data_IF_678538817351
#
_entry.id   IF_678538817351
#
_cell.length_a   1.000
_cell.length_b   1.000
_cell.length_c   1.000
_cell.angle_alpha   90.00
_cell.angle_beta   90.00
_cell.angle_gamma   90.00
#
_symmetry.space_group_name_H-M   'P 1'
#
loop_
_entity.id
_entity.type
_entity.pdbx_description
1 polymer ?
#
# COMPACT_ATOMS: atom_id res chain seq x y z
N UNK A 1 12.85 -39.28 20.83
CA UNK A 1 11.15 -39.06 20.76
C UNK A 1 11.52 -37.69 19.92
N UNK A 2 11.24 -37.55 18.55
CA UNK A 2 11.31 -36.16 18.33
C UNK A 2 9.47 -35.54 18.02
N UNK A 3 9.80 -34.50 18.50
CA UNK A 3 8.30 -33.79 18.48
C UNK A 3 8.60 -33.25 17.33
N UNK A 4 7.38 -33.71 16.33
CA UNK A 4 7.37 -32.27 15.35
C UNK A 4 6.93 -31.57 15.42
N UNK A 5 7.64 -30.13 15.50
CA UNK A 5 7.06 -29.33 15.53
C UNK A 5 5.99 -29.04 13.55
N UNK A 6 4.66 -29.02 13.89
CA UNK A 6 3.74 -28.89 13.03
C UNK A 6 3.67 -27.40 13.00
N UNK A 7 4.34 -26.78 12.20
CA UNK A 7 4.81 -25.53 11.65
C UNK A 7 3.35 -25.16 10.51
N UNK A 8 2.29 -24.54 11.37
CA UNK A 8 1.41 -23.29 10.43
C UNK A 8 1.09 -22.96 9.11
N UNK A 9 1.38 -24.08 8.11
CA UNK A 9 1.33 -24.14 6.72
C UNK A 9 -0.27 -23.65 6.27
N UNK A 10 -0.96 -23.95 6.73
CA UNK A 10 -2.68 -24.11 6.59
C UNK A 10 -2.58 -22.06 6.61
N UNK A 11 -2.12 -21.51 7.64
CA UNK A 11 -2.41 -19.99 7.11
C UNK A 11 -1.62 -19.07 5.91
N UNK A 12 -0.63 -19.82 5.64
CA UNK A 12 0.19 -19.27 4.21
C UNK A 12 -0.62 -19.61 2.74
N UNK A 13 -1.07 -20.33 3.02
CA UNK A 13 -2.20 -20.24 1.95
C UNK A 13 -3.52 -19.51 1.78
N UNK A 14 -4.05 -19.01 2.55
CA UNK A 14 -4.99 -17.60 2.90
C UNK A 14 -4.76 -16.87 2.76
N UNK A 15 -3.35 -16.43 2.99
CA UNK A 15 -2.96 -14.67 2.80
C UNK A 15 -2.37 -15.02 1.33
N UNK A 16 -2.28 -16.13 0.34
CA UNK A 16 -1.44 -16.17 -0.86
C UNK A 16 -3.28 -15.41 -1.76
N UNK A 17 -4.39 -16.12 -1.69
CA UNK A 17 -5.98 -15.99 -2.20
C UNK A 17 -6.29 -14.33 -1.65
N UNK A 18 -5.31 -13.60 -0.82
CA UNK A 18 -5.73 -12.50 -0.29
C UNK A 18 -4.65 -11.17 -1.14
N UNK A 19 -4.31 -11.99 -1.78
CA UNK A 19 -3.17 -11.09 -2.56
C UNK A 19 -3.78 -10.84 -4.57
N UNK A 20 -4.05 -9.81 -4.75
CA UNK A 20 -4.94 -9.67 -5.54
C UNK A 20 -3.82 -8.96 -6.69
N UNK A 21 -3.54 -8.74 -8.04
CA UNK A 21 -3.16 -8.02 -9.03
C UNK A 21 -3.47 -6.50 -8.44
N UNK A 22 -2.75 -5.57 -8.67
CA UNK A 22 -3.28 -4.00 -8.87
C UNK A 22 -3.95 -4.33 -9.88
N UNK A 23 -4.19 -4.49 -11.00
CA UNK A 23 -5.51 -4.39 -12.08
C UNK A 23 -6.79 -4.94 -11.68
N UNK A 24 -6.93 -6.24 -10.89
CA UNK A 24 -7.96 -6.90 -10.15
C UNK A 24 -8.83 -5.92 -9.13
N UNK A 25 -7.61 -5.23 -8.16
CA UNK A 25 -8.06 -4.34 -7.27
C UNK A 25 -8.60 -3.39 -7.97
N UNK A 26 -8.05 -2.31 -8.80
CA UNK A 26 -8.51 -1.15 -9.45
C UNK A 26 -10.23 -1.56 -10.34
N UNK A 27 -10.21 -3.14 -10.58
CA UNK A 27 -11.68 -3.28 -11.46
C UNK A 27 -12.73 -3.87 -10.16
N UNK A 28 -12.00 -4.55 -9.37
CA UNK A 28 -13.01 -4.34 -7.40
C UNK A 28 -13.57 -3.20 -7.29
N UNK A 29 -12.33 -2.47 -7.03
CA UNK A 29 -12.77 -1.01 -6.41
C UNK A 29 -14.29 -0.27 -7.09
N UNK A 30 -14.16 -0.52 -8.26
CA UNK A 30 -14.84 0.61 -9.45
C UNK A 30 -15.91 -0.62 -9.17
N UNK A 31 -15.66 -1.71 -8.94
CA UNK A 31 -17.47 -2.40 -9.08
C UNK A 31 -18.03 -2.11 -7.77
N UNK A 32 -17.22 -1.77 -7.02
CA UNK A 32 -17.67 -1.65 -5.49
C UNK A 32 -18.72 -0.25 -5.69
N UNK A 33 -17.91 0.68 -6.29
CA UNK A 33 -18.41 2.21 -5.99
C UNK A 33 -19.57 2.13 -7.61
N UNK A 34 -19.42 1.55 -8.41
CA UNK A 34 -21.15 1.07 -8.78
C UNK A 34 -21.93 0.59 -8.11
N UNK A 35 -21.54 -0.46 -7.37
CA UNK A 35 -22.75 -0.92 -6.67
C UNK A 35 -23.26 -0.25 -5.22
N UNK A 36 -22.44 0.37 -4.65
CA UNK A 36 -22.96 1.51 -3.76
C UNK A 36 -23.69 2.84 -4.61
N UNK A 37 -23.07 3.40 -6.05
CA UNK A 37 -23.77 4.57 -6.09
C UNK A 37 -25.47 3.68 -7.05
N UNK A 38 -25.83 2.01 -7.38
CA UNK A 38 -26.70 1.79 -7.63
C UNK A 38 -27.83 1.56 -6.28
N UNK A 39 -27.24 1.02 -4.66
CA UNK A 39 -27.97 1.18 -3.59
C UNK A 39 -28.26 2.25 -3.40
N UNK A 40 -27.60 3.75 -3.92
CA UNK A 40 -27.99 5.06 -3.24
C UNK A 40 -29.40 5.18 -3.94
N UNK A 41 -29.80 4.68 -5.14
CA UNK A 41 -30.83 4.86 -6.19
C UNK A 41 -32.29 4.30 -5.26
N UNK A 42 -31.76 3.48 -4.31
CA UNK A 42 -33.01 2.35 -3.51
C UNK A 42 -33.10 2.82 -1.97
N UNK A 43 -32.16 3.57 -1.59
CA UNK A 43 -32.09 4.21 -0.42
C UNK A 43 -33.19 5.66 -0.03
N UNK A 44 -33.77 5.87 0.98
CA UNK A 44 -34.59 7.05 0.85
C UNK A 44 -33.64 8.15 1.77
N UNK A 45 -33.41 9.30 1.40
CA UNK A 45 -32.78 10.02 1.57
C UNK A 45 -33.39 11.00 2.36
N UNK A 46 -33.20 11.99 3.51
CA UNK A 46 -34.32 13.16 4.05
C UNK A 46 -33.69 14.31 3.04
N UNK A 47 -33.09 14.28 1.99
CA UNK A 47 -33.06 15.73 0.99
C UNK A 47 -32.21 15.04 -0.09
N UNK A 48 -32.15 15.81 -1.08
CA UNK A 48 -31.33 15.70 -2.22
C UNK A 48 -30.29 15.81 -1.90
N UNK A 49 -30.05 16.55 -1.06
CA UNK A 49 -28.82 17.48 -0.57
C UNK A 49 -27.49 16.14 -0.23
N UNK A 50 -28.57 15.53 1.25
CA UNK A 50 -27.80 14.19 1.64
C UNK A 50 -27.19 12.77 0.88
N UNK A 51 -28.51 13.22 -0.44
CA UNK A 51 -28.09 12.12 -1.07
C UNK A 51 -26.80 12.41 -2.18
N UNK A 52 -26.68 13.74 -2.46
CA UNK A 52 -25.60 13.96 -3.20
C UNK A 52 -24.58 13.86 -2.29
N UNK A 53 -24.83 14.01 -1.53
CA UNK A 53 -23.20 14.30 -0.16
C UNK A 53 -22.90 12.47 -0.16
N UNK A 54 -23.63 11.88 -0.35
CA UNK A 54 -23.40 10.26 -0.04
C UNK A 54 -22.81 9.56 -1.36
N UNK A 55 -23.21 9.97 -2.61
CA UNK A 55 -22.69 9.80 -3.48
C UNK A 55 -21.02 10.44 -4.06
N UNK A 56 -20.91 11.34 -3.55
CA UNK A 56 -19.48 12.59 -3.57
C UNK A 56 -18.54 11.67 -2.70
N UNK A 57 -19.29 10.69 -1.41
CA UNK A 57 -18.17 10.36 -0.60
C UNK A 57 -18.26 9.05 -0.93
N UNK A 58 -19.02 8.46 -1.72
CA UNK A 58 -18.19 7.22 -2.33
C UNK A 58 -17.38 7.17 -3.40
N UNK A 59 -17.77 8.18 -4.61
CA UNK A 59 -16.69 8.38 -5.16
C UNK A 59 -15.44 9.22 -4.84
N UNK A 60 -14.96 9.72 -3.80
CA UNK A 60 -13.91 10.08 -2.84
C UNK A 60 -13.51 9.00 -2.43
N UNK A 61 -13.83 7.79 -2.30
CA UNK A 61 -13.74 6.58 -1.41
C UNK A 61 -13.00 5.50 -2.32
N UNK A 62 -13.60 5.40 -3.69
CA UNK A 62 -12.59 4.85 -4.78
C UNK A 62 -11.44 5.75 -5.12
N UNK A 63 -11.71 6.83 -5.29
CA UNK A 63 -10.51 8.05 -5.53
C UNK A 63 -9.57 7.50 -4.67
N UNK A 64 -9.77 7.13 -3.40
CA UNK A 64 -8.56 7.06 -2.31
C UNK A 64 -8.03 5.72 -2.62
N UNK A 65 -9.09 4.63 -2.96
CA UNK A 65 -8.52 3.49 -3.24
C UNK A 65 -7.70 3.44 -4.37
N UNK A 66 -7.88 3.85 -5.24
CA UNK A 66 -6.92 4.01 -6.70
C UNK A 66 -5.67 4.65 -6.30
N UNK A 67 -5.40 6.12 -5.48
CA UNK A 67 -4.32 6.93 -5.25
C UNK A 67 -3.42 6.29 -4.57
N UNK A 68 -4.09 5.09 -3.21
CA UNK A 68 -3.21 4.14 -2.53
C UNK A 68 -2.48 3.12 -3.27
N UNK A 69 -3.00 2.31 -4.29
CA UNK A 69 -2.37 1.60 -5.28
C UNK A 69 -1.62 2.25 -6.49
N UNK A 70 -1.59 3.92 -7.48
CA UNK A 70 -0.91 4.23 -8.09
C UNK A 70 0.46 5.27 -6.66
N UNK A 71 0.31 4.74 -5.97
CA UNK A 71 1.44 5.87 -4.83
C UNK A 71 2.47 4.02 -4.74
N UNK A 72 1.79 2.86 -4.87
CA UNK A 72 2.48 1.59 -4.01
C UNK A 72 3.18 1.35 -5.91
N UNK A 73 2.54 1.51 -6.59
CA UNK A 73 3.50 0.94 -8.05
C UNK A 73 4.23 1.85 -7.57
N UNK A 74 4.07 3.28 -7.88
CA UNK A 74 5.27 4.18 -7.99
C UNK A 74 6.35 4.50 -7.19
N UNK A 75 5.96 2.94 -5.89
CA UNK A 75 7.33 3.38 -4.85
C UNK A 75 8.50 2.25 -5.75
N UNK A 76 8.65 1.59 -6.49
CA UNK A 76 9.61 0.96 -7.23
C UNK A 76 10.54 2.02 -8.06
N UNK A 77 9.43 3.40 -8.52
CA UNK A 77 9.81 4.33 -9.50
C UNK A 77 10.80 4.99 -9.17
N UNK A 78 11.31 5.05 -7.81
CA UNK A 78 12.10 6.14 -6.94
C UNK A 78 13.50 5.77 -6.41
N UNK A 79 13.57 4.59 -6.71
CA UNK A 79 15.05 4.03 -6.12
C UNK A 79 15.73 4.53 -7.76
N UNK A 80 17.12 5.35 -7.69
CA UNK A 80 17.75 5.49 -8.33
C UNK A 80 18.58 4.07 -8.76
N UNK A 81 18.28 3.19 -9.50
CA UNK A 81 18.91 1.97 -9.94
C UNK A 81 20.64 1.97 -10.91
N UNK A 82 20.66 3.56 -11.06
CA UNK A 82 21.98 4.02 -11.31
C UNK A 82 22.62 4.51 -10.33
N UNK A 83 23.08 3.00 -9.67
CA UNK A 83 24.61 3.62 -9.27
C UNK A 83 25.43 2.75 -9.75
N UNK A 84 26.49 3.33 -10.34
CA UNK A 84 27.41 2.56 -11.45
C UNK A 84 28.08 1.96 -10.40
N UNK A 85 28.16 0.34 -11.11
CA UNK A 85 29.12 -0.17 -10.84
C UNK A 85 30.84 -0.68 -10.27
N UNK A 86 30.78 0.87 -9.60
CA UNK A 86 31.88 1.50 -9.17
C UNK A 86 32.25 1.60 -7.99
N UNK A 87 31.01 1.37 -7.05
CA UNK A 87 31.62 1.75 -5.74
C UNK A 87 30.34 0.02 -4.86
N UNK A 88 31.66 -0.26 -4.03
CA UNK A 88 31.24 -1.49 -3.22
C UNK A 88 30.15 -1.44 -1.71
N UNK A 89 28.99 -0.52 -2.68
CA UNK A 89 28.09 -0.13 -1.99
C UNK A 89 27.43 -1.73 -1.36
N UNK A 90 27.50 -1.99 0.46
CA UNK A 90 27.35 -3.26 0.86
C UNK A 90 25.70 -4.06 0.34
N UNK A 91 26.24 -4.90 -0.70
CA UNK A 91 25.01 -5.07 -2.03
C UNK A 91 23.62 -6.30 -0.92
N UNK A 92 23.61 -5.65 0.43
CA UNK A 92 23.14 -6.61 1.71
C UNK A 92 21.65 -5.31 1.68
N UNK A 93 22.30 -3.57 1.89
CA UNK A 93 21.59 -2.87 2.79
C UNK A 93 20.68 -2.28 1.25
N UNK A 94 21.13 -2.40 -0.12
CA UNK A 94 19.99 -2.48 -1.17
C UNK A 94 19.32 -3.34 -0.96
N UNK A 95 19.48 -4.71 -0.59
CA UNK A 95 18.53 -5.91 -0.84
C UNK A 95 17.57 -5.96 0.23
N UNK A 96 17.83 -5.19 1.38
CA UNK A 96 16.83 -4.76 2.74
C UNK A 96 16.20 -3.27 2.18
N UNK A 97 16.28 -2.50 1.81
CA UNK A 97 15.59 -1.69 1.39
C UNK A 97 14.66 -1.82 -0.14
N UNK A 98 15.44 -2.55 -1.05
CA UNK A 98 14.41 -3.19 -2.33
C UNK A 98 13.34 -4.31 -1.84
N UNK A 99 13.49 -5.07 -0.34
CA UNK A 99 12.67 -6.08 0.46
C UNK A 99 11.62 -5.10 1.32
N UNK A 100 11.98 -3.88 1.73
CA UNK A 100 10.99 -3.27 2.25
C UNK A 100 9.93 -2.17 1.37
N UNK A 101 10.57 -2.18 0.34
CA UNK A 101 9.69 -1.08 -0.19
C UNK A 101 8.71 -2.66 -1.11
N UNK A 102 9.54 -3.74 -1.72
CA UNK A 102 8.36 -4.92 -1.89
C UNK A 102 7.41 -5.03 -0.46
N UNK A 103 7.52 -5.19 0.67
CA UNK A 103 6.63 -5.00 1.61
C UNK A 103 5.66 -4.30 1.79
N UNK A 104 5.71 -3.27 1.71
CA UNK A 104 5.12 -2.07 1.79
C UNK A 104 4.36 -2.05 0.78
N UNK A 105 4.40 -2.22 -0.13
CA UNK A 105 3.59 -2.11 -1.98
C UNK A 105 2.30 -3.66 -1.46
N UNK A 106 3.10 -4.82 -1.01
CA UNK A 106 1.88 -6.21 -0.60
C UNK A 106 1.32 -5.58 0.26
N UNK A 107 1.62 -5.06 1.26
CA UNK A 107 0.64 -4.04 2.74
C UNK A 107 -0.56 -3.39 1.93
N UNK A 108 0.06 -2.72 0.96
CA UNK A 108 -1.09 -1.75 0.63
C UNK A 108 -1.98 -2.15 -0.42
N UNK A 109 -1.79 -3.36 -1.26
CA UNK A 109 -2.29 -4.37 -2.41
C UNK A 109 -3.46 -5.38 -0.77
N UNK A 110 -2.90 -5.68 -0.07
CA UNK A 110 -3.70 -6.57 1.15
C UNK A 110 -4.55 -5.74 1.51
N UNK A 111 -4.19 -4.75 2.53
CA UNK A 111 -5.54 -3.75 3.10
C UNK A 111 -6.15 -2.87 1.98
N UNK A 112 -5.99 -2.58 1.22
CA UNK A 112 -6.73 -2.44 -0.17
C UNK A 112 -8.24 -3.36 -0.98
N UNK A 113 -7.20 -4.44 -0.81
CA UNK A 113 -7.92 -5.90 -1.37
C UNK A 113 -9.17 -6.17 0.24
N UNK A 114 -8.43 -5.60 1.07
CA UNK A 114 -9.30 -6.21 2.57
C UNK A 114 -10.78 -4.92 2.69
N UNK A 115 -10.06 -3.75 2.51
CA UNK A 115 -10.80 -2.72 2.58
C UNK A 115 -12.58 -2.94 1.97
N UNK A 116 -11.61 -3.50 0.57
CA UNK A 116 -12.86 -3.55 -0.58
C UNK A 116 -13.76 -5.19 -0.43
N UNK A 117 -13.11 -5.84 -0.19
CA UNK A 117 -13.98 -7.21 0.73
C UNK A 117 -14.82 -7.17 1.73
N UNK A 118 -13.93 -6.92 2.76
CA UNK A 118 -14.88 -7.08 4.36
C UNK A 118 -15.31 -5.67 4.88
N UNK A 119 -14.81 -4.08 4.14
CA UNK A 119 -15.92 -3.32 5.05
C UNK A 119 -17.01 -2.50 3.97
N UNK A 120 -17.94 -2.75 4.03
CA UNK A 120 -19.48 -2.78 3.05
C UNK A 120 -20.04 -1.31 3.02
N UNK A 121 -19.46 -0.78 4.22
CA UNK A 121 -19.64 1.12 4.06
C UNK A 121 -18.83 1.64 3.49
N UNK A 122 -18.90 2.49 2.56
CA UNK A 122 -18.23 3.22 2.07
C UNK A 122 -17.42 4.70 2.88
N UNK A 123 -18.11 4.84 4.26
CA UNK A 123 -17.71 5.66 5.31
C UNK A 123 -16.94 5.21 6.07
N UNK A 124 -16.69 4.04 6.59
CA UNK A 124 -15.98 3.24 7.30
C UNK A 124 -14.74 2.79 6.71
N UNK A 125 -15.15 2.37 5.15
CA UNK A 125 -13.84 2.23 4.32
C UNK A 125 -12.80 3.49 3.96
N UNK A 126 -14.15 4.98 4.04
CA UNK A 126 -12.92 5.72 3.28
C UNK A 126 -11.62 6.00 5.08
N UNK A 127 -12.49 5.61 6.24
CA UNK A 127 -11.43 6.29 7.08
C UNK A 127 -10.08 5.19 7.29
N UNK A 128 -10.75 3.71 6.89
CA UNK A 128 -9.64 2.82 7.03
C UNK A 128 -8.48 2.67 5.83
N UNK A 129 -8.64 3.52 4.79
CA UNK A 129 -8.15 3.65 3.46
C UNK A 129 -7.30 5.30 3.84
N UNK A 130 -7.77 5.85 4.79
CA UNK A 130 -6.72 7.21 5.10
C UNK A 130 -5.53 7.01 5.81
N UNK A 131 -6.36 5.81 7.07
CA UNK A 131 -5.08 5.36 7.66
C UNK A 131 -4.25 4.48 7.22
N UNK A 132 -4.51 3.72 6.37
CA UNK A 132 -3.52 2.94 5.29
C UNK A 132 -2.11 3.83 4.38
N UNK A 133 -3.01 5.29 4.19
CA UNK A 133 -2.32 6.25 3.44
C UNK A 133 -1.26 6.63 4.58
N UNK A 134 -1.58 7.16 5.48
CA UNK A 134 -0.73 8.18 6.49
C UNK A 134 -0.16 6.94 6.54
N UNK A 135 0.17 5.85 7.22
CA UNK A 135 0.77 4.82 7.72
C UNK A 135 1.89 4.47 6.16
N UNK A 136 1.25 4.51 5.06
CA UNK A 136 2.28 4.33 4.17
C UNK A 136 3.05 5.17 3.93
N UNK A 137 2.34 6.57 3.76
CA UNK A 137 3.42 8.15 3.75
C UNK A 137 4.50 7.93 4.87
N UNK A 138 4.19 7.94 6.41
CA UNK A 138 5.22 7.65 7.07
C UNK A 138 6.48 6.53 7.09
N UNK A 139 5.78 6.12 6.38
CA UNK A 139 6.96 4.81 6.54
C UNK A 139 7.68 5.23 4.71
N UNK A 140 7.00 5.85 3.90
CA UNK A 140 8.05 6.24 2.86
C UNK A 140 8.77 6.92 2.73
N UNK A 141 8.21 8.30 4.28
CA UNK A 141 9.46 9.01 4.66
C UNK A 141 10.53 8.56 5.45
N UNK A 142 10.22 7.66 6.52
CA UNK A 142 11.25 7.23 6.78
C UNK A 142 12.12 6.20 6.05
N UNK A 143 11.75 5.46 4.98
CA UNK A 143 12.76 4.82 4.21
C UNK A 143 13.45 6.00 2.99
N UNK A 144 12.82 6.92 2.57
CA UNK A 144 13.67 8.08 1.93
C UNK A 144 14.25 8.72 2.80
N UNK A 145 14.67 8.97 4.56
CA UNK A 145 15.25 9.33 5.29
C UNK A 145 16.65 8.88 5.13
N UNK A 146 16.27 6.85 5.32
CA UNK A 146 17.60 6.19 5.40
C UNK A 146 18.21 6.55 4.04
N UNK A 147 17.84 6.53 3.12
CA UNK A 147 18.54 6.75 1.91
C UNK A 147 19.70 7.93 1.60
N UNK A 148 19.64 8.97 2.01
CA UNK A 148 20.59 9.97 2.19
C UNK A 148 21.54 9.81 3.53
N UNK A 149 21.33 9.08 4.64
CA UNK A 149 22.23 9.45 5.69
C UNK A 149 22.87 7.82 5.70
N UNK A 150 22.99 7.20 4.49
CA UNK A 150 24.33 6.34 3.99
C UNK A 150 25.19 7.37 3.18
N UNK A 151 24.58 8.01 2.28
CA UNK A 151 25.54 8.96 1.95
C UNK A 151 25.98 9.91 2.06
N UNK A 152 25.68 10.33 2.86
CA UNK A 152 26.60 11.12 3.76
C UNK A 152 27.84 10.38 4.45
N UNK A 153 26.83 9.72 5.61
CA UNK A 153 28.43 8.49 6.47
C UNK A 153 29.09 7.98 5.58
N UNK A 154 29.09 7.96 4.42
CA UNK A 154 29.97 7.19 3.34
C UNK A 154 30.91 7.98 2.65
N UNK A 155 30.42 9.60 2.28
CA UNK A 155 31.40 10.96 2.27
C UNK A 155 32.37 11.06 3.66
N UNK A 156 31.34 11.25 5.06
CA UNK A 156 32.46 11.34 5.95
C UNK A 156 33.69 10.46 6.28
N UNK A 157 33.49 9.11 5.94
CA UNK A 157 34.54 8.41 6.03
C UNK A 157 35.62 7.89 4.84
N UNK A 158 35.55 8.46 3.74
CA UNK A 158 36.13 9.05 3.19
C UNK A 158 36.76 9.87 3.12
N UNK A 159 36.06 11.15 3.98
CA UNK A 159 37.00 12.48 3.93
C UNK A 159 37.86 12.37 5.01
N UNK A 160 37.69 11.68 5.80
CA UNK A 160 38.68 11.42 7.17
C UNK A 160 39.45 10.61 6.73
N UNK A 161 39.63 9.77 5.59
CA UNK A 161 41.04 9.06 4.94
C UNK A 161 42.32 9.33 4.51
N UNK A 162 41.74 10.96 4.15
CA UNK A 162 43.12 11.34 3.20
C UNK A 162 43.50 12.38 4.14
#
# INVERSE_FOLDING_TARGET
MAGETETDLGKLDNMSELLMSGDKLRKLALLMHLQEAQSMRTIKFRSVHHQIQSLRDSRKTYESTIAILDEAEQLKGKLPLKRKRDLQQDDKVDATISSAINHLKEYAHLSVGTACRTVPSFNLRHEYLKKIRDFMGETKKALDAIQPSFTTTAVAMIMDAE
#
